data_IF_939794423170
#
_entry.id   IF_939794423170
#
_cell.length_a   1.000
_cell.length_b   1.000
_cell.length_c   1.000
_cell.angle_alpha   90.00
_cell.angle_beta   90.00
_cell.angle_gamma   90.00
#
_symmetry.space_group_name_H-M   'P 1'
#
loop_
_entity.id
_entity.type
_entity.pdbx_description
1 polymer ?
#
# COMPACT_ATOMS: atom_id res chain seq x y z
N UNK A 1 14.74 21.40 36.19
CA UNK A 1 13.75 22.04 35.82
C UNK A 1 13.27 20.78 35.09
N UNK A 2 11.98 20.15 35.53
CA UNK A 2 11.71 19.13 34.70
C UNK A 2 10.42 19.32 33.31
N UNK A 3 10.60 19.02 32.64
CA UNK A 3 9.95 19.58 31.27
C UNK A 3 8.48 18.76 31.60
N UNK A 4 7.70 19.37 32.11
CA UNK A 4 6.57 19.02 32.23
C UNK A 4 5.42 19.23 31.52
N UNK A 5 4.49 18.46 31.40
CA UNK A 5 3.07 18.59 30.25
C UNK A 5 3.34 18.28 28.77
N UNK A 6 3.78 17.86 27.94
CA UNK A 6 3.32 18.08 26.82
C UNK A 6 2.04 17.31 27.00
N UNK A 7 0.65 17.66 26.89
CA UNK A 7 -0.74 17.21 26.79
C UNK A 7 -1.21 16.50 25.81
N UNK A 8 -1.51 15.26 26.33
CA UNK A 8 -1.42 14.18 25.99
C UNK A 8 -2.89 14.16 25.08
N UNK A 9 -3.35 14.11 24.41
CA UNK A 9 -4.35 14.20 23.53
C UNK A 9 -5.35 12.47 23.66
N UNK A 10 -6.72 12.68 24.06
CA UNK A 10 -7.32 11.33 23.59
C UNK A 10 -7.67 11.17 22.08
N UNK A 11 -7.29 10.03 22.09
CA UNK A 11 -7.52 9.41 20.72
C UNK A 11 -8.78 8.34 20.48
N UNK A 12 -9.61 7.80 19.82
CA UNK A 12 -10.21 6.65 19.41
C UNK A 12 -9.05 5.94 18.35
N UNK A 13 -8.79 4.64 18.63
CA UNK A 13 -7.84 3.88 17.68
C UNK A 13 -8.28 2.57 17.78
N UNK A 14 -8.00 1.77 16.76
CA UNK A 14 -8.41 0.34 16.75
C UNK A 14 -6.99 -0.98 17.20
N UNK A 15 -7.18 -1.05 18.32
CA UNK A 15 -6.09 -1.87 18.66
C UNK A 15 -6.16 -3.61 18.10
N UNK A 16 -4.96 -3.73 17.53
CA UNK A 16 -4.78 -5.23 17.32
C UNK A 16 -3.87 -6.01 18.77
N UNK A 17 -5.16 -6.62 19.74
CA UNK A 17 -4.32 -7.12 21.09
C UNK A 17 -3.47 -8.02 20.96
N UNK A 18 -3.89 -9.30 19.62
CA UNK A 18 -3.44 -10.47 19.92
C UNK A 18 -3.18 -11.01 18.37
N UNK A 19 -2.58 -11.94 18.16
CA UNK A 19 -2.86 -12.85 16.41
C UNK A 19 -4.32 -12.97 16.29
N UNK A 20 -5.03 -12.73 15.17
CA UNK A 20 -6.19 -13.44 14.44
C UNK A 20 -7.11 -13.00 15.15
N UNK A 21 -7.17 -11.95 15.91
CA UNK A 21 -8.28 -11.66 16.66
C UNK A 21 -8.71 -10.29 16.26
N UNK A 22 -10.50 -10.18 16.22
CA UNK A 22 -10.95 -8.86 15.71
C UNK A 22 -10.16 -7.51 16.49
N UNK A 23 -10.14 -6.55 15.64
CA UNK A 23 -9.41 -5.34 16.27
C UNK A 23 -11.05 -4.57 17.68
N UNK A 24 -9.76 -3.87 18.20
CA UNK A 24 -10.91 -3.60 19.52
C UNK A 24 -10.91 -2.16 19.35
N UNK A 25 -12.21 -1.18 19.04
CA UNK A 25 -11.69 0.26 19.25
C UNK A 25 -11.97 0.47 20.32
N UNK A 26 -11.18 1.32 20.35
CA UNK A 26 -11.51 2.16 21.97
C UNK A 26 -10.47 3.48 21.87
N UNK A 27 -10.58 4.38 23.47
CA UNK A 27 -9.69 5.30 23.64
C UNK A 27 -8.43 5.25 24.26
N UNK A 28 -7.29 5.72 23.66
CA UNK A 28 -5.90 5.87 24.02
C UNK A 28 -5.47 7.24 24.22
N UNK A 29 -4.28 7.26 25.31
CA UNK A 29 -3.75 8.61 25.27
C UNK A 29 -2.79 8.72 23.76
N UNK A 30 -2.58 9.90 23.25
CA UNK A 30 -1.32 10.20 22.50
C UNK A 30 -0.88 10.96 22.80
N UNK A 31 0.45 11.16 22.88
CA UNK A 31 2.08 12.64 23.03
C UNK A 31 1.71 12.97 21.86
N UNK A 32 2.14 14.37 22.55
CA UNK A 32 2.49 15.47 21.00
C UNK A 32 3.62 14.86 20.25
N UNK A 33 3.25 15.51 19.11
CA UNK A 33 4.89 15.17 18.00
C UNK A 33 6.08 15.41 18.61
N UNK A 34 7.36 14.88 18.51
CA UNK A 34 8.38 15.11 18.57
C UNK A 34 8.86 16.62 17.72
N UNK A 35 9.90 16.95 17.55
CA UNK A 35 10.43 18.15 17.11
C UNK A 35 10.72 17.72 15.74
N UNK A 36 10.65 16.53 15.36
CA UNK A 36 11.01 16.16 14.30
C UNK A 36 9.67 15.29 13.38
N UNK A 37 8.90 15.42 14.32
CA UNK A 37 7.42 14.56 14.05
C UNK A 37 5.92 15.60 13.60
N UNK A 38 4.82 15.22 12.91
CA UNK A 38 4.13 15.76 12.30
C UNK A 38 2.64 14.79 13.25
N UNK A 39 1.76 15.43 14.08
CA UNK A 39 0.78 15.74 14.64
C UNK A 39 -0.29 15.37 13.23
N UNK A 40 -0.60 14.39 12.62
CA UNK A 40 -2.31 14.17 11.75
C UNK A 40 -3.29 14.04 12.46
N UNK A 41 -4.64 15.14 12.17
CA UNK A 41 -5.23 14.64 12.14
C UNK A 41 -6.37 13.90 11.02
N UNK A 42 -6.54 12.56 11.10
CA UNK A 42 -6.56 11.59 10.33
C UNK A 42 -8.21 11.44 9.94
N UNK A 43 -8.12 11.53 8.16
CA UNK A 43 -10.03 12.00 7.86
C UNK A 43 -9.68 10.38 7.49
N UNK A 44 -8.79 9.66 6.70
CA UNK A 44 -9.27 8.45 6.29
C UNK A 44 -7.99 7.36 6.03
N UNK A 45 -8.62 6.71 6.26
CA UNK A 45 -6.99 5.16 6.22
C UNK A 45 -7.46 3.72 5.91
N UNK A 46 -6.81 3.61 4.76
CA UNK A 46 -6.84 2.18 3.75
C UNK A 46 -6.48 1.15 4.70
N UNK A 47 -6.95 0.02 4.55
CA UNK A 47 -7.14 -1.23 5.00
C UNK A 47 -5.87 -2.26 3.97
N UNK A 48 -4.91 -2.36 4.29
CA UNK A 48 -4.32 -3.05 3.66
C UNK A 48 -3.90 -4.49 3.92
N UNK A 49 -3.86 -5.81 3.13
CA UNK A 49 -3.26 -6.95 3.10
C UNK A 49 -1.91 -7.29 4.63
N UNK A 50 -0.96 -6.08 4.39
CA UNK A 50 -0.16 -5.71 5.23
C UNK A 50 -0.36 -5.68 6.77
N UNK A 51 -1.70 -5.01 6.82
CA UNK A 51 -2.15 -4.69 7.99
C UNK A 51 -2.42 -6.11 8.90
N UNK A 52 -3.27 -6.94 7.64
CA UNK A 52 -3.83 -8.20 8.43
C UNK A 52 -2.79 -9.25 8.87
N UNK A 53 -1.75 -9.28 8.03
CA UNK A 53 -0.66 -10.21 8.44
C UNK A 53 0.50 -9.66 9.41
N UNK A 54 0.47 -8.50 9.55
CA UNK A 54 1.09 -7.76 10.71
C UNK A 54 0.41 -8.73 12.13
N UNK A 55 -0.90 -8.14 11.88
CA UNK A 55 -2.18 -8.23 13.25
C UNK A 55 -2.27 -10.11 13.44
N UNK A 56 -1.69 -10.99 12.31
CA UNK A 56 -1.55 -12.17 12.61
C UNK A 56 -0.60 -13.04 12.70
N UNK A 57 0.74 -12.09 12.80
CA UNK A 57 1.77 -12.21 13.33
C UNK A 57 2.55 -13.10 12.17
N UNK A 58 2.24 -13.28 11.01
CA UNK A 58 2.96 -13.61 10.14
C UNK A 58 4.41 -12.87 9.34
N UNK A 59 3.67 -11.18 9.54
CA UNK A 59 4.88 -10.55 9.53
C UNK A 59 5.36 -10.18 11.73
N UNK A 60 6.14 -10.23 12.04
CA UNK A 60 5.82 -9.89 13.44
C UNK A 60 6.27 -8.50 13.89
N UNK A 61 5.16 -7.80 14.79
CA UNK A 61 4.87 -6.73 15.06
C UNK A 61 4.15 -6.89 16.84
N UNK A 62 5.36 -6.02 17.33
CA UNK A 62 5.07 -6.30 19.06
C UNK A 62 3.70 -5.98 19.33
N UNK A 63 2.91 -7.19 19.70
CA UNK A 63 1.11 -6.62 20.23
C UNK A 63 1.37 -6.34 21.42
N UNK A 64 0.18 -5.39 22.46
CA UNK A 64 -0.76 -4.99 21.63
C UNK A 64 -0.12 -3.74 20.79
N UNK A 65 -0.67 -3.79 19.83
CA UNK A 65 -0.56 -2.83 18.44
C UNK A 65 -1.56 -1.49 17.97
N UNK A 66 -1.55 -0.58 17.44
CA UNK A 66 -2.49 0.15 16.68
C UNK A 66 -1.87 0.17 15.26
N UNK A 67 -2.61 -0.82 14.71
CA UNK A 67 -1.92 -0.70 13.17
C UNK A 67 -1.71 0.31 11.96
N UNK A 68 -2.50 -0.06 10.89
CA UNK A 68 -2.37 1.19 9.58
C UNK A 68 -1.33 1.89 9.86
N UNK A 69 -1.46 2.07 7.57
CA UNK A 69 -0.40 2.99 7.17
C UNK A 69 -0.22 3.32 6.15
N UNK A 70 -1.93 3.31 5.50
CA UNK A 70 -2.60 4.30 4.17
C UNK A 70 -3.44 5.43 4.48
N UNK A 71 -3.03 6.55 5.39
CA UNK A 71 -3.51 7.41 6.02
C UNK A 71 -3.43 8.69 5.22
N UNK A 72 -4.44 9.64 4.88
CA UNK A 72 -4.64 10.86 4.93
C UNK A 72 -5.21 11.79 6.03
N UNK A 73 -5.16 12.96 5.85
CA UNK A 73 -5.40 13.81 6.59
C UNK A 73 -4.85 15.16 6.63
N UNK A 74 -5.36 16.50 7.67
CA UNK A 74 -4.53 17.20 8.30
C UNK A 74 -3.77 17.71 8.45
N UNK A 75 -2.61 18.34 8.69
CA UNK A 75 -1.81 18.77 9.78
C UNK A 75 -2.24 19.35 10.78
N UNK A 76 -2.37 18.92 12.43
CA UNK A 76 -2.82 19.61 13.56
C UNK A 76 -1.56 20.62 13.92
N UNK A 77 -0.29 19.77 13.70
CA UNK A 77 0.63 19.99 14.60
C UNK A 77 2.11 20.03 14.20
N UNK A 78 3.00 20.88 13.44
CA UNK A 78 4.45 20.31 13.46
C UNK A 78 5.46 20.41 14.51
N UNK A 79 6.31 19.50 14.82
CA UNK A 79 7.85 19.51 15.65
C UNK A 79 8.63 20.82 15.22
N UNK A 80 9.49 20.75 16.28
CA UNK A 80 9.88 22.05 16.17
C UNK A 80 11.16 22.22 14.71
N UNK A 81 11.35 21.19 14.51
CA UNK A 81 12.48 20.99 13.51
C UNK A 81 11.61 21.40 12.04
N UNK A 82 10.74 20.62 11.97
CA UNK A 82 9.86 21.01 10.51
C UNK A 82 9.57 22.37 10.35
N UNK A 83 10.01 23.19 8.97
CA UNK A 83 9.45 24.09 8.61
C UNK A 83 9.16 24.20 7.17
N UNK A 84 8.42 23.07 6.50
CA UNK A 84 8.22 22.61 4.96
C UNK A 84 6.54 22.34 5.44
N UNK A 85 6.13 22.35 6.19
CA UNK A 85 4.35 21.90 6.88
C UNK A 85 4.24 23.37 7.53
N UNK A 86 2.91 23.41 7.62
CA UNK A 86 1.92 23.92 9.06
C UNK A 86 0.63 23.59 9.06
N UNK A 87 0.47 23.66 10.22
CA UNK A 87 -0.92 23.21 10.12
C UNK A 87 -2.30 23.86 9.03
N UNK A 88 -3.01 22.45 9.11
CA UNK A 88 -4.35 23.13 7.96
C UNK A 88 -3.71 22.81 6.53
N UNK A 89 -2.08 21.99 6.21
CA UNK A 89 -1.67 21.40 5.34
C UNK A 89 -2.22 20.34 5.08
N UNK A 90 -2.85 19.37 4.00
CA UNK A 90 -3.24 18.14 3.37
C UNK A 90 -2.21 17.71 3.34
N UNK A 91 -2.16 15.87 3.87
CA UNK A 91 -1.50 15.36 3.03
C UNK A 91 -1.47 13.33 3.16
N UNK A 92 -0.85 13.04 2.75
CA UNK A 92 -0.74 11.35 3.12
C UNK A 92 0.49 11.05 3.41
N UNK A 93 -0.06 9.72 4.27
CA UNK A 93 1.12 9.51 5.24
C UNK A 93 1.42 7.64 4.29
N UNK A 94 2.75 7.45 4.31
CA UNK A 94 3.59 6.52 3.47
C UNK A 94 4.89 5.79 4.48
N UNK A 95 5.05 5.05 3.64
CA UNK A 95 6.59 4.45 4.56
C UNK A 95 7.55 5.17 4.99
N UNK A 96 7.79 4.73 5.74
CA UNK A 96 9.25 5.59 6.67
C UNK A 96 10.49 4.65 6.17
N UNK A 97 11.82 5.91 5.44
CA UNK A 97 13.08 5.51 5.22
C UNK A 97 13.76 6.79 5.99
N UNK A 98 15.07 6.22 6.11
CA UNK A 98 15.98 6.45 7.19
C UNK A 98 16.60 8.09 6.46
N UNK A 99 16.63 8.39 5.10
CA UNK A 99 17.05 9.42 4.04
C UNK A 99 18.70 9.75 4.28
N UNK A 100 19.43 8.45 4.75
CA UNK A 100 20.79 8.93 4.88
C UNK A 100 21.62 7.88 4.28
N UNK A 101 21.04 6.26 4.14
CA UNK A 101 21.66 5.13 3.80
C UNK A 101 22.37 5.59 2.10
N UNK A 102 22.89 4.41 1.61
CA UNK A 102 23.13 4.54 -0.24
C UNK A 102 22.02 4.46 -0.72
N UNK A 103 20.82 3.93 -0.66
CA UNK A 103 19.73 3.98 -1.11
C UNK A 103 19.00 4.48 -1.29
N UNK A 104 18.69 5.51 0.32
CA UNK A 104 18.05 6.48 0.25
C UNK A 104 18.45 8.05 -0.64
N UNK A 105 19.78 7.97 -0.57
CA UNK A 105 20.82 9.04 -1.11
C UNK A 105 20.81 8.55 -2.86
N UNK A 106 20.46 7.66 -3.08
CA UNK A 106 20.44 6.78 -4.37
C UNK A 106 19.05 7.36 -5.16
N UNK A 107 17.94 7.40 -4.13
CA UNK A 107 16.72 7.96 -4.92
C UNK A 107 15.76 6.69 -4.33
N UNK A 108 16.21 5.52 -4.03
CA UNK A 108 15.98 4.60 -3.91
C UNK A 108 14.89 4.49 -2.77
N UNK A 109 14.25 4.85 -1.97
CA UNK A 109 13.41 4.99 -0.37
C UNK A 109 12.85 3.79 0.15
N UNK A 110 12.68 3.62 -1.15
CA UNK A 110 11.53 1.84 -0.77
C UNK A 110 12.45 0.86 -0.44
N UNK A 111 13.70 1.11 -0.91
CA UNK A 111 15.02 0.10 -0.38
C UNK A 111 15.55 0.30 1.01
N UNK A 112 14.98 1.41 1.49
CA UNK A 112 15.69 1.96 2.37
C UNK A 112 16.39 0.26 3.09
N UNK A 113 17.67 0.84 3.87
CA UNK A 113 18.64 -0.61 4.72
C UNK A 113 17.39 -0.34 5.78
N UNK A 114 17.41 0.42 6.57
CA UNK A 114 16.44 0.20 7.52
C UNK A 114 15.26 -0.10 7.61
N UNK A 115 14.40 -0.31 6.21
CA UNK A 115 13.09 -0.90 5.90
C UNK A 115 12.43 -1.57 6.94
N UNK A 116 12.95 -2.77 6.93
CA UNK A 116 11.79 -3.99 7.91
C UNK A 116 12.15 -3.07 9.60
N UNK A 117 13.06 -2.35 10.17
CA UNK A 117 12.94 -1.57 11.22
C UNK A 117 11.88 -0.97 11.28
N UNK A 118 12.12 -0.06 10.66
CA UNK A 118 11.27 1.64 10.48
C UNK A 118 10.05 1.34 10.48
N UNK A 119 9.34 0.33 9.68
CA UNK A 119 8.26 0.46 9.43
C UNK A 119 7.57 -0.76 10.54
N UNK A 120 8.35 -1.79 10.60
CA UNK A 120 7.74 -3.14 11.11
C UNK A 120 7.70 -3.12 13.00
N UNK A 121 8.58 -2.62 13.16
CA UNK A 121 8.84 -2.66 14.75
C UNK A 121 7.63 -2.40 15.24
N UNK A 122 6.86 -1.04 15.03
CA UNK A 122 5.76 -0.90 15.86
C UNK A 122 6.07 0.28 16.69
N UNK A 123 7.13 0.93 16.66
CA UNK A 123 8.08 1.62 17.95
C UNK A 123 8.59 3.00 17.09
N UNK A 124 9.37 3.69 17.80
CA UNK A 124 10.17 4.47 17.60
C UNK A 124 11.46 3.82 17.41
N UNK A 125 12.86 4.41 16.61
CA UNK A 125 13.86 4.02 16.90
C UNK A 125 14.62 4.32 17.83
N UNK A 126 13.92 4.62 19.25
CA UNK A 126 14.74 5.16 20.06
C UNK A 126 14.40 3.53 21.38
N UNK A 127 12.92 2.62 20.80
CA UNK A 127 12.08 1.81 21.29
C UNK A 127 10.79 2.69 22.10
N UNK A 128 10.57 3.59 22.19
CA UNK A 128 9.76 4.23 22.23
C UNK A 128 8.22 4.48 21.90
N UNK A 129 7.22 4.36 22.28
CA UNK A 129 5.89 4.62 21.77
C UNK A 129 4.93 5.97 21.79
N UNK A 130 4.36 6.39 21.12
CA UNK A 130 3.35 7.83 21.07
C UNK A 130 1.92 7.42 21.70
N UNK A 131 1.47 5.96 22.15
CA UNK A 131 0.07 5.59 22.51
C UNK A 131 0.24 4.86 23.82
N UNK A 132 -0.68 5.06 24.77
CA UNK A 132 -0.72 4.53 25.70
C UNK A 132 -1.94 4.60 26.02
N UNK A 133 -2.32 2.97 26.93
CA UNK A 133 -3.80 2.58 27.47
C UNK A 133 -3.94 2.52 29.35
N UNK A 134 -4.88 3.65 29.83
CA UNK A 134 -4.20 3.92 31.17
C UNK A 134 -2.42 3.50 31.77
N UNK A 135 -1.61 4.40 30.67
CA UNK A 135 0.02 4.48 31.24
C UNK A 135 0.65 2.89 30.87
N UNK A 136 -0.24 2.01 30.11
CA UNK A 136 0.62 0.80 28.98
C UNK A 136 0.54 1.15 28.19
N UNK A 137 1.87 0.92 27.56
CA UNK A 137 2.78 1.33 26.20
C UNK A 137 1.72 0.53 25.15
N UNK A 138 1.18 0.94 23.87
CA UNK A 138 0.67 0.64 23.00
C UNK A 138 1.45 0.45 21.66
N UNK A 139 1.76 -0.14 21.30
CA UNK A 139 2.79 -0.01 19.73
C UNK A 139 1.70 1.00 18.76
N UNK A 140 2.64 2.18 18.54
CA UNK A 140 2.08 3.25 17.62
C UNK A 140 2.84 3.72 16.08
N UNK A 141 4.19 3.16 15.89
CA UNK A 141 4.60 3.49 14.67
C UNK A 141 5.17 2.41 14.09
N UNK A 142 3.75 1.78 13.34
CA UNK A 142 3.72 0.75 12.00
C UNK A 142 3.51 1.45 11.07
N UNK A 143 4.75 0.94 10.37
CA UNK A 143 5.18 2.08 8.91
C UNK A 143 5.33 3.60 9.55
N UNK A 144 5.68 3.41 10.38
CA UNK A 144 6.28 5.01 11.25
C UNK A 144 4.92 6.12 11.49
N UNK A 145 3.69 5.47 11.47
CA UNK A 145 2.32 6.36 11.74
C UNK A 145 1.25 5.34 12.26
N UNK A 146 1.08 4.20 12.66
CA UNK A 146 -0.17 3.71 13.13
C UNK A 146 -1.72 4.37 13.04
N UNK A 147 -1.98 4.31 11.61
CA UNK A 147 -3.32 5.34 11.51
C UNK A 147 -4.32 4.92 11.77
N UNK A 148 -4.90 3.72 12.28
CA UNK A 148 -6.02 2.89 12.40
C UNK A 148 -6.38 4.15 14.06
N UNK A 149 -6.29 5.09 13.69
CA UNK A 149 -6.37 6.07 14.54
C UNK A 149 -7.03 7.60 13.95
N UNK A 150 -8.07 8.06 15.24
CA UNK A 150 -8.09 9.43 14.72
C UNK A 150 -7.12 10.61 14.58
N UNK A 151 -6.30 10.13 15.04
CA UNK A 151 -4.83 11.20 15.02
C UNK A 151 -3.83 10.02 15.13
N UNK A 152 -2.79 10.56 14.55
CA UNK A 152 -1.58 9.78 14.27
C UNK A 152 -0.29 10.87 14.34
N UNK A 153 0.55 10.13 15.05
CA UNK A 153 1.89 11.05 15.03
C UNK A 153 2.82 10.29 14.20
N UNK A 154 3.55 11.20 12.89
CA UNK A 154 4.12 10.29 12.06
C UNK A 154 5.66 11.56 11.75
N UNK A 155 7.02 10.76 11.57
CA UNK A 155 8.01 11.51 11.05
C UNK A 155 7.52 12.29 9.58
N UNK A 156 8.19 13.15 9.54
CA UNK A 156 8.77 14.51 8.60
C UNK A 156 8.70 13.71 7.53
N UNK A 157 9.32 12.62 6.96
CA UNK A 157 9.95 12.14 5.99
C UNK A 157 8.98 10.87 5.57
N UNK A 158 7.85 10.16 6.82
CA UNK A 158 6.90 9.73 5.88
C UNK A 158 5.34 10.82 5.64
N UNK A 159 5.69 12.03 5.42
CA UNK A 159 4.22 12.41 5.17
C UNK A 159 4.25 13.36 3.83
N UNK A 160 3.66 13.17 2.97
CA UNK A 160 3.79 14.06 1.79
C UNK A 160 2.48 14.90 1.80
N UNK A 161 3.15 15.88 1.83
CA UNK A 161 2.23 17.41 1.42
C UNK A 161 1.54 17.26 -0.01
N UNK A 162 0.03 17.47 -0.02
CA UNK A 162 -0.50 17.09 -0.92
C UNK A 162 -1.54 18.23 -1.79
N UNK A 163 -1.93 18.26 -2.90
CA UNK A 163 -3.40 19.44 -3.20
C UNK A 163 -3.96 18.62 -4.24
N UNK A 164 -5.28 18.47 -3.58
CA UNK A 164 -6.18 17.82 -4.58
C UNK A 164 -7.65 18.01 -4.39
N UNK A 165 -8.69 18.05 -5.25
CA UNK A 165 -9.74 18.40 -5.36
C UNK A 165 -10.65 16.97 -4.75
N UNK A 166 -10.47 15.71 -4.86
CA UNK A 166 -10.57 14.72 -3.97
C UNK A 166 -10.98 15.13 -2.13
N UNK A 167 -11.80 14.08 -1.74
CA UNK A 167 -12.77 14.33 -0.59
C UNK A 167 -10.86 13.51 0.06
N UNK A 168 -10.59 14.33 0.73
CA UNK A 168 -8.91 13.99 1.66
C UNK A 168 -9.28 12.24 2.45
N UNK A 169 -10.44 11.96 3.31
CA UNK A 169 -10.32 10.73 3.38
C UNK A 169 -9.93 9.38 2.48
N UNK A 170 -10.16 9.73 0.63
CA UNK A 170 -9.55 9.04 -0.44
C UNK A 170 -8.41 8.72 -0.87
N UNK A 171 -7.55 9.97 -0.16
CA UNK A 171 -6.40 9.93 -0.63
C UNK A 171 -5.15 8.83 0.53
N UNK A 172 -5.64 7.96 1.21
CA UNK A 172 -4.93 7.52 2.27
C UNK A 172 -3.91 6.18 1.51
N UNK A 173 -4.90 5.71 0.83
CA UNK A 173 -4.07 4.62 -0.44
C UNK A 173 -3.14 4.83 -1.11
N UNK A 174 -3.41 5.95 -1.68
CA UNK A 174 -2.07 6.45 -2.54
C UNK A 174 -0.67 6.05 -1.54
N UNK A 175 -0.57 6.13 -0.46
CA UNK A 175 0.82 5.76 0.17
C UNK A 175 1.36 4.74 1.01
N UNK A 176 0.51 3.47 -0.16
CA UNK A 176 0.86 2.41 -0.08
C UNK A 176 0.85 1.51 -0.86
N UNK A 177 -0.72 0.92 -1.25
CA UNK A 177 -1.20 -0.08 -2.07
C UNK A 177 -1.58 0.20 -3.70
N UNK A 178 -2.26 2.13 -3.64
CA UNK A 178 -2.53 2.32 -5.32
C UNK A 178 -0.99 2.61 -5.62
N UNK A 179 0.14 3.44 -4.92
CA UNK A 179 1.76 3.75 -5.13
C UNK A 179 2.29 2.24 -5.90
N UNK A 180 2.03 1.31 -4.98
CA UNK A 180 2.74 0.08 -5.37
C UNK A 180 2.53 -0.50 -6.60
N UNK A 181 0.84 -0.66 -6.75
CA UNK A 181 0.36 -1.01 -8.44
C UNK A 181 0.83 -0.07 -9.52
N UNK A 182 1.05 1.13 -9.08
CA UNK A 182 1.39 1.94 -10.50
C UNK A 182 2.71 2.13 -10.32
N UNK A 183 3.56 2.40 -9.36
CA UNK A 183 4.91 2.24 -9.47
C UNK A 183 5.42 0.81 -10.54
N UNK A 184 4.88 -0.27 -9.82
CA UNK A 184 5.33 -1.31 -10.70
C UNK A 184 5.42 -1.45 -12.40
N UNK A 185 3.96 -0.57 -12.71
CA UNK A 185 4.25 -0.06 -14.02
C UNK A 185 4.84 1.01 -14.54
N UNK A 186 5.21 2.10 -13.68
CA UNK A 186 5.48 3.48 -14.23
C UNK A 186 6.62 3.18 -14.03
N UNK A 187 7.06 2.93 -12.95
CA UNK A 187 8.68 3.35 -12.77
C UNK A 187 9.73 1.72 -12.97
N UNK A 188 9.15 0.64 -12.74
CA UNK A 188 9.48 -0.62 -13.18
C UNK A 188 9.67 -1.32 -14.42
N UNK A 189 8.48 -1.45 -14.90
CA UNK A 189 8.33 -1.74 -16.03
C UNK A 189 8.15 -1.09 -17.23
N UNK A 190 7.88 0.08 -17.19
CA UNK A 190 7.59 1.27 -17.99
C UNK A 190 7.42 1.24 -19.31
N UNK A 191 6.56 0.92 -19.90
CA UNK A 191 5.60 -0.35 -20.56
C UNK A 191 5.59 1.07 -21.95
N UNK A 192 6.49 0.57 -23.36
CA UNK A 192 5.65 1.43 -24.33
C UNK A 192 4.49 1.66 -24.72
N UNK A 193 3.61 2.87 -25.24
CA UNK A 193 2.62 2.76 -25.70
C UNK A 193 2.17 1.62 -26.96
N UNK A 194 1.24 1.20 -27.22
CA UNK A 194 1.02 0.14 -27.70
C UNK A 194 1.27 -1.42 -27.18
N UNK A 195 2.11 -1.52 -25.74
CA UNK A 195 2.58 -3.10 -25.37
C UNK A 195 1.46 -3.59 -24.91
N UNK A 196 1.85 -4.99 -24.46
CA UNK A 196 0.79 -5.79 -23.83
C UNK A 196 1.32 -6.20 -22.68
N UNK A 197 0.43 -6.25 -21.45
CA UNK A 197 0.48 -6.52 -20.18
C UNK A 197 -0.71 -7.71 -19.45
N UNK A 198 0.19 -8.38 -18.56
CA UNK A 198 -0.60 -9.19 -18.01
C UNK A 198 -0.01 -9.43 -16.46
N UNK A 199 -1.76 -9.28 -16.14
CA UNK A 199 -1.80 -8.35 -14.65
C UNK A 199 -2.44 -9.69 -13.41
N UNK A 200 -1.80 -10.31 -12.97
CA UNK A 200 -2.27 -11.61 -11.78
C UNK A 200 -2.49 -10.96 -10.79
N UNK A 201 -3.24 -10.87 -10.28
CA UNK A 201 -4.11 -10.73 -9.23
C UNK A 201 -4.93 -9.24 -9.25
N UNK A 202 -6.63 -9.40 -8.73
CA UNK A 202 -7.03 -8.23 -9.13
C UNK A 202 -7.33 -7.82 -7.93
N UNK A 203 -6.99 -7.49 -6.73
CA UNK A 203 -6.71 -6.68 -5.00
C UNK A 203 -6.58 -5.49 -5.71
N UNK A 204 -6.56 -4.19 -4.79
CA UNK A 204 -6.23 -3.07 -5.26
C UNK A 204 -4.85 -2.69 -5.56
N UNK A 205 -3.71 -3.20 -5.11
CA UNK A 205 -2.46 -3.59 -5.99
C UNK A 205 -3.01 -3.77 -7.30
N UNK A 206 -2.99 -5.37 -7.88
CA UNK A 206 -3.36 -5.26 -9.31
C UNK A 206 -4.32 -4.19 -10.21
N UNK A 207 -5.16 -3.56 -9.09
CA UNK A 207 -6.25 -3.08 -9.96
C UNK A 207 -5.88 -1.45 -10.28
N UNK A 208 -5.08 -1.03 -9.45
CA UNK A 208 -4.24 0.14 -9.36
C UNK A 208 -2.69 0.14 -10.80
N UNK A 209 -2.44 -1.10 -11.19
CA UNK A 209 -1.88 -1.54 -11.96
C UNK A 209 -2.22 -1.38 -13.48
N UNK A 210 -3.77 -1.37 -13.41
CA UNK A 210 -4.44 -1.81 -14.40
C UNK A 210 -4.48 -0.57 -14.77
N UNK A 211 -4.96 0.56 -13.87
CA UNK A 211 -5.05 2.14 -14.23
C UNK A 211 -3.96 2.53 -14.92
N UNK A 212 -2.57 1.66 -13.85
CA UNK A 212 -1.50 2.81 -14.85
C UNK A 212 -1.06 2.31 -15.78
N UNK A 213 -1.46 0.85 -16.25
CA UNK A 213 -1.05 0.72 -17.65
C UNK A 213 -2.13 1.11 -18.66
N UNK A 214 -3.09 1.12 -18.51
CA UNK A 214 -3.78 2.18 -19.57
C UNK A 214 -3.37 3.14 -19.63
N UNK A 215 -3.37 3.86 -18.11
CA UNK A 215 -2.66 5.62 -18.20
C UNK A 215 -1.30 5.72 -19.37
N UNK A 216 -0.41 4.51 -19.12
CA UNK A 216 0.60 4.85 -19.86
C UNK A 216 0.34 4.12 -21.40
N UNK A 217 -0.87 3.63 -21.89
CA UNK A 217 -1.61 3.67 -23.10
C UNK A 217 -1.08 1.75 -23.65
N UNK A 218 -0.62 1.32 -22.94
CA UNK A 218 -0.88 -0.19 -23.26
C UNK A 218 -2.40 -0.54 -23.89
N UNK A 219 -1.99 -1.50 -25.32
CA UNK A 219 -2.79 -2.02 -26.13
C UNK A 219 -3.92 -2.75 -25.68
N UNK A 220 -3.40 -3.84 -24.86
CA UNK A 220 -3.73 -5.38 -24.41
C UNK A 220 -3.28 -5.28 -22.57
N UNK A 221 -4.08 -5.08 -22.13
CA UNK A 221 -4.13 -5.15 -20.37
C UNK A 221 -5.17 -6.62 -20.27
N UNK A 222 -4.18 -7.95 -19.84
CA UNK A 222 -5.13 -9.14 -19.54
C UNK A 222 -4.98 -8.98 -17.95
N UNK A 223 -6.37 -9.30 -17.14
CA UNK A 223 -6.42 -9.00 -15.50
C UNK A 223 -6.51 -10.92 -15.37
N UNK A 224 -5.34 -11.15 -14.14
CA UNK A 224 -6.33 -12.68 -14.05
C UNK A 224 -6.35 -12.57 -12.83
N UNK A 225 -7.69 -13.22 -12.01
CA UNK A 225 -8.19 -13.51 -10.56
C UNK A 225 -9.50 -14.48 -10.72
N UNK A 226 -9.11 -15.44 -9.34
CA UNK A 226 -10.44 -16.42 -9.36
C UNK A 226 -11.76 -15.59 -9.19
N UNK A 227 -11.80 -14.46 -8.64
CA UNK A 227 -13.08 -14.31 -8.55
C UNK A 227 -13.62 -13.34 -9.56
N UNK A 228 -14.98 -13.67 -10.00
CA UNK A 228 -15.67 -12.32 -11.01
C UNK A 228 -15.55 -11.32 -10.89
N UNK A 229 -16.13 -10.81 -9.43
CA UNK A 229 -16.38 -9.39 -9.59
C UNK A 229 -15.24 -8.76 -9.40
N UNK A 230 -13.98 -9.14 -9.52
CA UNK A 230 -12.56 -8.81 -9.11
C UNK A 230 -11.82 -8.28 -10.89
N UNK A 231 -12.74 -9.66 -11.66
CA UNK A 231 -12.51 -9.48 -12.86
C UNK A 231 -13.41 -8.77 -13.44
N UNK A 232 -14.40 -8.37 -13.77
CA UNK A 232 -15.17 -7.47 -13.99
C UNK A 232 -14.77 -5.82 -13.50
N UNK A 233 -14.37 -5.67 -12.41
CA UNK A 233 -13.72 -4.46 -11.87
C UNK A 233 -12.30 -4.05 -12.61
N UNK A 234 -11.78 -4.99 -12.98
CA UNK A 234 -10.41 -4.56 -14.14
C UNK A 234 -10.97 -4.23 -15.26
N UNK A 235 -12.12 -4.85 -16.08
CA UNK A 235 -13.03 -4.60 -17.30
C UNK A 235 -13.14 -3.29 -17.44
N UNK A 236 -13.63 -2.53 -16.01
CA UNK A 236 -14.39 -1.41 -15.68
C UNK A 236 -13.17 -0.62 -15.82
N UNK A 237 -12.16 -0.62 -14.99
CA UNK A 237 -11.15 0.03 -15.07
C UNK A 237 -9.94 0.20 -16.00
N UNK A 238 -10.32 -0.49 -17.21
CA UNK A 238 -9.66 -0.41 -18.48
C UNK A 238 -8.99 -1.61 -19.14
N UNK A 239 -8.81 -3.06 -17.84
CA UNK A 239 -8.56 -4.07 -19.03
C UNK A 239 -9.34 -4.34 -19.84
N UNK A 240 -8.79 -4.91 -21.43
CA UNK A 240 -8.78 -5.39 -22.04
C UNK A 240 -9.11 -6.91 -22.49
N UNK A 241 -9.47 -8.12 -21.33
CA UNK A 241 -9.49 -9.07 -21.40
C UNK A 241 -9.29 -9.44 -20.14
N UNK A 242 -10.81 -10.06 -18.89
CA UNK A 242 -9.95 -10.60 -17.62
C UNK A 242 -10.40 -12.25 -17.58
N UNK A 243 -9.70 -13.09 -17.27
CA UNK A 243 -9.34 -14.46 -17.18
C UNK A 243 -9.65 -15.13 -15.76
N UNK A 244 -10.04 -16.58 -15.86
CA UNK A 244 -10.37 -16.84 -14.44
C UNK A 244 -9.04 -17.91 -14.35
N UNK A 245 -8.27 -17.78 -13.59
CA UNK A 245 -7.13 -18.74 -13.35
C UNK A 245 -7.33 -20.21 -13.16
N UNK A 246 -8.59 -20.53 -12.74
CA UNK A 246 -9.16 -21.51 -12.53
C UNK A 246 -9.80 -22.45 -13.16
N UNK A 247 -9.96 -21.86 -14.64
CA UNK A 247 -10.68 -22.13 -15.62
C UNK A 247 -9.68 -23.35 -16.43
N UNK A 248 -10.46 -24.42 -17.18
CA UNK A 248 -9.45 -25.82 -17.64
C UNK A 248 -8.68 -25.30 -18.69
N UNK A 249 -8.88 -24.46 -19.42
CA UNK A 249 -8.25 -23.75 -20.82
C UNK A 249 -7.82 -22.42 -20.27
N UNK A 250 -7.40 -22.19 -18.83
CA UNK A 250 -6.58 -20.88 -18.60
C UNK A 250 -5.93 -20.46 -19.27
N UNK A 251 -4.65 -21.52 -19.69
CA UNK A 251 -2.99 -20.67 -20.32
C UNK A 251 -3.29 -20.90 -21.97
N UNK A 252 -4.34 -21.68 -22.41
CA UNK A 252 -5.15 -21.30 -23.52
C UNK A 252 -5.56 -19.88 -24.45
N UNK A 253 -6.17 -19.71 -23.22
CA UNK A 253 -7.05 -18.40 -23.13
C UNK A 253 -5.95 -17.20 -22.93
N UNK A 254 -4.66 -17.43 -21.93
CA UNK A 254 -4.21 -16.73 -22.02
C UNK A 254 -3.06 -15.65 -22.68
N UNK A 255 -2.81 -17.18 -23.92
CA UNK A 255 -1.58 -17.18 -24.88
C UNK A 255 -2.54 -17.18 -26.69
N UNK A 256 -3.73 -17.00 -26.27
CA UNK A 256 -4.75 -16.95 -27.25
C UNK A 256 -4.25 -15.34 -28.55
N UNK A 257 -3.99 -14.61 -27.71
CA UNK A 257 -3.56 -13.89 -28.56
C UNK A 257 -2.35 -13.23 -28.70
N UNK A 258 -0.99 -14.40 -28.26
CA UNK A 258 0.13 -13.93 -28.75
C UNK A 258 0.72 -13.86 -27.16
N UNK A 259 1.87 -14.13 -27.14
CA UNK A 259 2.83 -13.41 -25.55
C UNK A 259 2.83 -12.07 -25.70
N UNK A 260 3.39 -11.92 -24.23
CA UNK A 260 3.41 -10.35 -23.64
C UNK A 260 4.71 -9.73 -23.93
N UNK A 261 4.64 -8.46 -24.07
CA UNK A 261 5.74 -7.63 -23.25
C UNK A 261 6.00 -8.07 -21.75
N UNK A 262 5.14 -7.66 -21.21
CA UNK A 262 5.52 -7.79 -19.65
C UNK A 262 4.54 -8.32 -18.91
N UNK A 263 4.34 -8.75 -17.70
CA UNK A 263 3.82 -8.94 -16.43
C UNK A 263 3.66 -8.71 -15.50
N UNK A 264 3.22 -8.65 -14.47
CA UNK A 264 3.05 -8.37 -13.06
C UNK A 264 2.28 -9.47 -12.63
N UNK A 265 2.48 -9.67 -11.08
CA UNK A 265 2.43 -10.92 -9.77
C UNK A 265 2.06 -9.74 -8.77
N UNK A 266 0.64 -9.90 -8.07
CA UNK A 266 0.62 -9.43 -6.88
C UNK A 266 -0.39 -10.47 -6.26
N UNK A 267 -0.66 -11.72 -6.77
CA UNK A 267 -0.84 -12.38 -6.03
C UNK A 267 -0.10 -13.50 -4.79
N UNK A 268 1.25 -13.57 -5.09
CA UNK A 268 2.74 -14.45 -4.11
C UNK A 268 1.67 -15.98 -4.37
N UNK A 269 0.90 -16.29 -5.51
CA UNK A 269 0.29 -17.24 -6.16
C UNK A 269 1.69 -18.57 -6.59
N UNK A 270 2.51 -19.48 -6.28
CA UNK A 270 3.29 -19.84 -7.33
C UNK A 270 3.15 -20.15 -8.73
N UNK A 271 1.50 -20.52 -8.89
CA UNK A 271 1.55 -21.31 -10.11
C UNK A 271 0.94 -19.59 -10.74
N UNK A 272 0.56 -18.59 -10.40
CA UNK A 272 0.50 -17.56 -10.67
C UNK A 272 1.43 -16.58 -11.58
N UNK A 273 2.68 -16.75 -10.72
CA UNK A 273 4.02 -16.67 -11.01
C UNK A 273 4.70 -17.00 -11.94
N UNK A 274 4.71 -18.52 -12.03
CA UNK A 274 4.85 -19.49 -13.09
C UNK A 274 3.98 -18.60 -14.07
N UNK A 275 3.24 -18.75 -14.40
CA UNK A 275 2.23 -18.08 -15.53
C UNK A 275 2.47 -17.22 -15.98
N UNK A 276 2.63 -15.88 -15.03
CA UNK A 276 3.19 -14.50 -15.27
C UNK A 276 4.85 -14.74 -16.01
N UNK A 277 5.49 -15.37 -15.79
CA UNK A 277 6.89 -15.59 -16.38
C UNK A 277 6.70 -16.54 -17.63
N UNK A 278 5.54 -17.53 -17.33
CA UNK A 278 5.57 -18.22 -18.87
C UNK A 278 5.37 -17.61 -20.07
N UNK A 279 4.42 -16.74 -20.08
CA UNK A 279 3.65 -16.25 -20.91
C UNK A 279 4.35 -14.96 -21.68
N UNK A 280 5.68 -14.94 -21.03
CA UNK A 280 6.55 -13.43 -21.82
C UNK A 280 7.26 -13.89 -23.13
N UNK A 281 6.74 -12.60 -23.87
CA UNK A 281 7.75 -13.07 -25.20
C UNK A 281 9.63 -13.21 -25.20
N UNK A 282 10.09 -12.79 -25.90
CA UNK A 282 11.92 -12.93 -25.90
C UNK A 282 11.61 -10.84 -25.45
N UNK A 283 12.50 -11.51 -24.68
CA UNK A 283 12.68 -9.96 -23.87
C UNK A 283 11.78 -9.25 -22.97
N UNK A 284 10.61 -9.81 -22.28
CA UNK A 284 9.97 -9.50 -21.54
C UNK A 284 10.58 -9.64 -20.13
N UNK A 285 9.84 -8.81 -19.21
CA UNK A 285 9.99 -8.45 -17.95
C UNK A 285 8.61 -8.70 -17.44
N UNK A 286 9.19 -9.43 -16.10
CA UNK A 286 7.93 -9.97 -14.70
C UNK A 286 8.38 -8.77 -13.82
N UNK A 287 7.85 -8.38 -13.15
CA UNK A 287 7.85 -7.91 -11.59
C UNK A 287 6.76 -8.68 -10.82
N UNK A 288 7.49 -8.58 -9.54
CA UNK A 288 6.57 -9.73 -8.68
C UNK A 288 6.61 -8.57 -7.09
N UNK A 289 5.42 -8.59 -7.06
CA UNK A 289 4.65 -7.31 -6.19
C UNK A 289 4.43 -8.54 -4.82
N UNK A 290 3.24 -9.46 -5.08
CA UNK A 290 2.94 -10.22 -4.22
C UNK A 290 3.57 -10.70 -2.77
N UNK A 291 3.16 -10.80 -2.18
CA UNK A 291 3.84 -11.11 -0.66
C UNK A 291 3.44 -12.92 -0.49
N UNK A 292 4.37 -13.53 -0.57
CA UNK A 292 4.00 -15.25 -0.18
C UNK A 292 3.29 -15.24 1.01
N UNK A 293 2.53 -16.29 0.86
CA UNK A 293 1.92 -16.72 2.03
C UNK A 293 2.67 -17.42 3.41
N UNK A 294 3.34 -17.93 2.88
CA UNK A 294 4.55 -18.35 3.89
C UNK A 294 5.81 -18.35 3.49
N UNK A 295 6.76 -18.18 4.55
CA UNK A 295 8.24 -17.72 4.70
C UNK A 295 8.53 -19.02 4.01
N UNK A 296 9.50 -18.83 2.91
CA UNK A 296 10.47 -19.69 2.08
C UNK A 296 9.75 -20.29 0.93
N UNK A 297 8.56 -20.18 0.59
CA UNK A 297 7.63 -20.30 -0.40
C UNK A 297 8.61 -19.83 -1.61
N UNK A 298 8.36 -21.10 -2.54
CA UNK A 298 9.28 -21.16 -4.32
C UNK A 298 8.36 -21.29 -5.00
N UNK A 299 8.62 -20.89 -6.41
CA UNK A 299 7.55 -21.27 -7.68
C UNK A 299 8.86 -22.05 -8.64
N UNK A 300 8.05 -22.98 -9.51
CA UNK A 300 8.77 -23.30 -10.35
C UNK A 300 9.00 -22.43 -11.57
N UNK A 301 10.28 -22.43 -12.21
CA UNK A 301 11.10 -21.89 -13.45
C UNK A 301 11.87 -22.65 -14.38
N UNK A 302 11.84 -22.80 -15.56
CA UNK A 302 12.50 -23.22 -16.21
C UNK A 302 13.54 -22.57 -16.72
N UNK A 303 14.97 -22.53 -16.25
CA UNK A 303 15.69 -21.61 -16.52
C UNK A 303 16.14 -21.41 -17.56
N UNK A 304 15.78 -22.50 -18.82
CA UNK A 304 16.22 -22.45 -20.17
C UNK A 304 15.51 -21.04 -20.51
N UNK A 305 13.89 -21.22 -20.04
CA UNK A 305 13.57 -20.01 -20.40
C UNK A 305 14.17 -18.49 -20.55
N UNK A 306 14.59 -18.45 -19.42
CA UNK A 306 15.37 -17.47 -19.00
C UNK A 306 16.39 -17.23 -19.85
N UNK A 307 17.53 -17.80 -20.29
CA UNK A 307 18.68 -18.10 -21.30
C UNK A 307 17.86 -17.93 -22.38
N UNK A 308 16.86 -18.42 -23.43
CA UNK A 308 16.42 -18.61 -24.76
C UNK A 308 15.97 -17.13 -24.84
N UNK A 309 15.40 -16.89 -24.11
CA UNK A 309 14.10 -15.66 -24.41
C UNK A 309 14.41 -14.09 -23.30
N UNK A 310 15.92 -14.71 -22.95
CA UNK A 310 16.38 -13.24 -21.84
C UNK A 310 15.24 -12.15 -21.43
N UNK A 311 14.44 -13.47 -20.57
CA UNK A 311 13.92 -12.84 -19.31
C UNK A 311 13.98 -12.01 -18.20
N UNK A 312 13.56 -10.76 -17.88
CA UNK A 312 13.97 -10.34 -16.41
C UNK A 312 12.98 -10.57 -15.63
N UNK A 313 13.30 -10.85 -14.33
CA UNK A 313 12.50 -11.01 -13.01
C UNK A 313 13.26 -10.27 -12.34
N UNK A 314 12.01 -9.03 -11.87
CA UNK A 314 12.20 -7.90 -11.14
C UNK A 314 11.07 -8.31 -9.88
N UNK A 315 11.81 -8.24 -8.36
CA UNK A 315 10.69 -7.76 -6.99
C UNK A 315 10.98 -6.36 -6.81
N UNK A 316 9.63 -6.05 -6.61
CA UNK A 316 9.26 -4.63 -6.59
C UNK A 316 8.74 -4.57 -5.20
N UNK A 317 8.89 -3.40 -3.98
CA UNK A 317 8.29 -3.03 -2.85
C UNK A 317 8.08 -1.23 -3.20
N UNK A 318 6.90 -1.04 -2.41
CA UNK A 318 6.29 0.19 -2.84
C UNK A 318 6.09 0.79 -4.09
N UNK A 319 6.07 0.19 -5.30
CA UNK A 319 6.22 0.56 -6.43
C UNK A 319 7.35 1.23 -7.06
N UNK A 320 8.63 0.72 -6.70
CA UNK A 320 10.43 1.13 -6.53
C UNK A 320 10.01 2.94 -6.11
N UNK A 321 8.87 3.53 -5.45
CA UNK A 321 8.69 4.91 -5.21
C UNK A 321 9.40 6.06 -4.62
N UNK A 322 9.57 7.29 -5.20
CA UNK A 322 10.48 8.13 -3.98
C UNK A 322 8.55 8.94 -3.53
N UNK A 323 7.83 8.13 -2.66
CA UNK A 323 6.49 9.14 -2.55
C UNK A 323 6.04 10.48 -2.30
N UNK A 324 7.97 11.37 -2.13
CA UNK A 324 7.37 12.81 -1.95
C UNK A 324 7.24 13.35 -3.60
N UNK A 325 7.79 12.63 -4.87
CA UNK A 325 7.24 13.09 -5.99
C UNK A 325 6.51 11.91 -6.99
N UNK A 326 6.26 10.90 -6.37
CA UNK A 326 5.61 9.95 -6.84
C UNK A 326 3.97 10.43 -6.67
N UNK A 327 3.38 10.02 -5.52
CA UNK A 327 1.72 10.27 -5.17
C UNK A 327 1.54 11.80 -5.78
N UNK A 328 1.82 13.24 -5.91
CA UNK A 328 1.90 13.98 -6.81
C UNK A 328 1.89 13.95 -7.97
N UNK A 329 2.31 12.85 -8.81
CA UNK A 329 2.49 12.92 -9.86
C UNK A 329 1.23 11.91 -9.98
N UNK A 330 0.77 10.94 -9.07
CA UNK A 330 -0.54 9.80 -9.49
C UNK A 330 -1.71 10.71 -9.37
N UNK A 331 -1.62 12.18 -8.54
CA UNK A 331 -2.39 12.86 -8.50
C UNK A 331 -2.81 13.69 -9.81
N UNK A 332 -1.99 14.08 -10.12
CA UNK A 332 -2.21 14.84 -11.89
C UNK A 332 -2.62 13.99 -12.29
N UNK A 333 -2.15 12.46 -12.23
CA UNK A 333 -2.89 11.44 -13.69
C UNK A 333 -4.41 11.54 -13.13
N UNK A 334 -4.60 11.77 -12.20
CA UNK A 334 -5.85 11.16 -11.80
C UNK A 334 -7.19 12.76 -11.77
N UNK A 335 -6.40 13.91 -11.74
CA UNK A 335 -6.97 15.38 -11.92
C UNK A 335 -7.13 15.52 -13.90
N UNK A 336 -6.25 14.79 -14.62
CA UNK A 336 -6.45 14.38 -15.92
C UNK A 336 -7.59 13.22 -16.44
N UNK A 337 -8.13 12.59 -15.05
CA UNK A 337 -9.39 11.67 -15.55
C UNK A 337 -8.31 10.33 -15.84
N UNK A 338 -7.03 10.19 -15.96
CA UNK A 338 -6.65 8.87 -16.65
C UNK A 338 -5.96 7.87 -14.97
N UNK A 339 -6.32 8.31 -14.06
CA UNK A 339 -5.90 7.35 -12.99
C UNK A 339 -6.74 7.78 -11.89
N UNK A 340 -8.23 6.96 -12.16
CA UNK A 340 -9.30 7.13 -11.10
C UNK A 340 -9.74 6.49 -10.46
N UNK A 341 -8.57 6.50 -9.00
CA UNK A 341 -8.28 5.56 -8.34
C UNK A 341 -8.83 5.38 -7.54
N UNK A 342 -9.81 6.67 -7.15
CA UNK A 342 -10.98 6.57 -6.15
C UNK A 342 -11.99 5.51 -6.40
N UNK A 343 -12.23 5.10 -7.60
CA UNK A 343 -13.17 4.54 -8.01
C UNK A 343 -13.20 2.73 -7.37
N UNK A 344 -11.44 2.52 -6.80
CA UNK A 344 -11.49 1.28 -5.76
C UNK A 344 -11.70 1.34 -4.78
N UNK A 345 -12.47 2.46 -4.02
CA UNK A 345 -12.47 2.60 -2.82
C UNK A 345 -14.14 2.49 -2.35
N UNK A 346 -13.98 2.23 -0.89
CA UNK A 346 -15.54 1.86 -0.57
C UNK A 346 -14.91 2.77 1.34
N UNK A 347 -15.88 3.42 1.64
CA UNK A 347 -15.79 3.67 3.04
C UNK A 347 -16.08 3.12 4.03
N UNK A 348 -15.85 3.72 5.05
CA UNK A 348 -16.48 2.37 6.53
C UNK A 348 -15.79 4.00 7.41
N UNK A 349 -16.46 3.51 8.87
CA UNK A 349 -16.31 4.19 9.93
C UNK A 349 -15.46 3.30 10.93
N UNK A 350 -14.78 3.86 11.18
CA UNK A 350 -13.72 3.28 12.09
C UNK A 350 -14.10 1.99 13.56
N UNK A 351 -15.48 2.37 13.63
CA UNK A 351 -15.71 1.76 14.30
C UNK A 351 -16.13 0.06 13.68
N UNK A 352 -16.33 0.74 12.37
CA UNK A 352 -16.87 -0.88 11.23
C UNK A 352 -15.73 -1.54 10.82
N UNK A 353 -14.23 -1.49 11.43
CA UNK A 353 -12.75 -1.63 10.61
C UNK A 353 -13.13 -3.40 10.30
N UNK A 354 -14.02 -4.44 11.53
CA UNK A 354 -13.89 -5.24 11.04
C UNK A 354 -15.08 -5.97 10.16
N UNK A 355 -16.05 -5.51 10.11
CA UNK A 355 -16.86 -5.78 8.79
C UNK A 355 -16.18 -5.26 7.40
N UNK A 356 -15.35 -4.16 7.54
CA UNK A 356 -14.40 -3.62 6.16
C UNK A 356 -13.91 -4.71 6.16
N UNK A 357 -12.51 -5.57 7.04
CA UNK A 357 -11.86 -6.37 7.09
C UNK A 357 -12.46 -7.70 6.48
N UNK A 358 -13.47 -8.17 6.89
CA UNK A 358 -14.78 -9.23 6.32
C UNK A 358 -15.23 -9.06 4.88
N UNK A 359 -15.55 -7.60 4.33
CA UNK A 359 -15.71 -7.44 3.17
C UNK A 359 -14.75 -7.21 2.18
N UNK A 360 -13.58 -7.19 2.62
CA UNK A 360 -12.45 -7.36 1.91
C UNK A 360 -11.37 -8.54 1.50
N UNK A 361 -11.71 -9.62 2.18
CA UNK A 361 -11.62 -10.72 2.62
C UNK A 361 -12.49 -11.62 1.54
N UNK A 362 -13.74 -11.47 1.49
CA UNK A 362 -14.97 -11.93 0.79
C UNK A 362 -14.97 -11.23 -0.24
N UNK A 363 -14.28 -10.03 -0.89
CA UNK A 363 -14.37 -9.84 -2.12
C UNK A 363 -15.44 -8.81 -2.57
N UNK A 364 -16.17 -8.22 -1.59
CA UNK A 364 -17.32 -7.05 -1.34
C UNK A 364 -16.79 -6.36 -1.81
N UNK A 365 -15.64 -5.74 -1.22
CA UNK A 365 -14.69 -4.37 -1.20
C UNK A 365 -13.29 -4.71 -1.85
N UNK A 366 -12.72 -4.35 -2.75
CA UNK A 366 -11.62 -3.68 -3.11
C UNK A 366 -10.33 -3.15 -2.34
N UNK A 367 -10.70 -2.34 -1.75
CA UNK A 367 -10.13 -1.14 -1.05
C UNK A 367 -10.89 -0.76 -0.03
N UNK A 368 -11.10 -1.22 1.23
CA UNK A 368 -11.66 -0.03 2.48
C UNK A 368 -10.99 1.03 2.54
N UNK A 369 -11.41 1.73 3.27
CA UNK A 369 -11.16 2.81 3.74
C UNK A 369 -11.91 3.27 4.98
N UNK A 370 -11.11 3.60 6.22
CA UNK A 370 -11.76 4.09 7.42
C UNK A 370 -11.84 5.44 7.70
N UNK A 371 -13.18 5.97 7.69
CA UNK A 371 -13.21 7.45 8.21
C UNK A 371 -13.66 7.64 9.41
N UNK A 372 -13.07 8.79 9.68
CA UNK A 372 -13.05 9.22 11.35
C UNK A 372 -14.06 10.84 11.39
N UNK A 373 -14.97 10.39 10.86
CA UNK A 373 -15.78 11.55 11.15
C UNK A 373 -16.83 11.50 12.18
N UNK A 374 -16.84 10.52 13.21
CA UNK A 374 -18.04 10.81 14.42
C UNK A 374 -16.70 10.46 15.42
N UNK A 375 -15.26 11.00 15.10
CA UNK A 375 -14.38 11.17 16.22
C UNK A 375 -13.65 12.73 15.78
N UNK A 376 -13.71 13.39 15.33
CA UNK A 376 -13.20 14.86 14.71
C UNK A 376 -13.48 16.01 15.73
#
# INVERSE_FOLDING_TARGET
MTMDGASKRTVMAAVAEKPNAAFDVRQLQLEAPRPDEVLVRVAGVGICHTDLIARDQIVPVKLPAVLGHEAAGTVEQVGSEIADLAPGDTVVLTFLSCGNCARCNGGEPAYCAQMPVLNFLGRRADGSVALTDGGTPIGSHFFGQSSFASYAVAPRRSVVKVNSPLPTELLGPLGCGIQTGAGAILNVIDPLPGSSIAIFGGGAVGLSAVLAAAAAGCKRIVAVDPKAERRQAALDLGATEALDPLAPDFNTALMANGEFDSSLDTSGVPDSIAAAVTCLRVRGICALVGTPAVVGQTFPVRTGLFVQKGITLRGVIEGDADPQTFIPHLLALQAEGRFPFERLIRTYPLAAINDAVADQHNGHCIKPVLTMEDYS
#
